data_IF_046115753272
#
_entry.id   IF_046115753272
#
_cell.length_a   1.000
_cell.length_b   1.000
_cell.length_c   1.000
_cell.angle_alpha   90.00
_cell.angle_beta   90.00
_cell.angle_gamma   90.00
#
_symmetry.space_group_name_H-M   'P 1'
#
loop_
_entity.id
_entity.type
_entity.pdbx_description
1 polymer ?
#
# COMPACT_ATOMS: atom_id res chain seq x y z
N UNK A 1 -7.98 49.46 70.16
CA UNK A 1 -7.71 50.02 68.77
C UNK A 1 -9.18 49.97 68.24
N UNK A 2 -9.95 50.69 68.00
CA UNK A 2 -11.15 50.79 67.20
C UNK A 2 -11.49 49.91 65.59
N UNK A 3 -12.03 48.65 65.62
CA UNK A 3 -11.92 47.51 64.55
C UNK A 3 -12.80 48.37 63.35
N UNK A 4 -12.09 48.37 62.57
CA UNK A 4 -12.44 49.56 61.00
C UNK A 4 -13.51 48.69 60.67
N UNK A 5 -14.84 48.88 60.38
CA UNK A 5 -15.89 47.62 60.05
C UNK A 5 -15.95 48.59 58.66
N UNK A 6 -15.34 47.41 57.63
CA UNK A 6 -15.46 47.67 55.92
C UNK A 6 -17.00 47.32 55.53
N UNK A 7 -17.58 48.46 54.64
CA UNK A 7 -18.81 48.15 54.49
C UNK A 7 -18.59 47.40 53.01
N UNK A 8 -19.44 46.22 53.10
CA UNK A 8 -19.61 45.51 52.12
C UNK A 8 -20.49 45.66 51.07
N UNK A 9 -19.41 46.44 50.25
CA UNK A 9 -20.82 46.33 48.21
C UNK A 9 -21.15 45.02 47.95
N UNK A 10 -22.17 44.92 47.73
CA UNK A 10 -22.82 44.24 46.97
C UNK A 10 -22.38 44.52 45.17
N UNK A 11 -21.28 44.18 44.38
CA UNK A 11 -21.33 44.25 43.31
C UNK A 11 -22.05 43.38 42.70
N UNK A 12 -23.45 43.11 42.12
CA UNK A 12 -23.86 42.77 41.08
C UNK A 12 -23.44 42.82 39.86
N UNK A 13 -22.64 41.32 38.97
CA UNK A 13 -22.06 40.83 38.08
C UNK A 13 -23.12 41.21 37.41
N UNK A 14 -23.02 41.68 36.38
CA UNK A 14 -24.43 41.64 35.03
C UNK A 14 -23.68 40.97 34.07
N UNK A 15 -24.49 40.15 34.07
CA UNK A 15 -24.49 38.33 33.41
C UNK A 15 -24.91 38.57 32.05
N UNK A 16 -25.41 39.92 31.66
CA UNK A 16 -25.55 40.01 30.33
C UNK A 16 -24.60 39.90 29.11
N UNK A 17 -23.40 39.95 29.55
CA UNK A 17 -22.00 39.81 28.56
C UNK A 17 -21.75 38.21 28.58
N UNK A 18 -22.18 37.55 29.42
CA UNK A 18 -21.81 35.89 29.77
C UNK A 18 -22.33 35.03 28.92
N UNK A 19 -24.04 35.76 28.76
CA UNK A 19 -25.38 34.93 28.24
C UNK A 19 -24.68 35.15 26.63
N UNK A 20 -24.93 36.18 26.59
CA UNK A 20 -24.33 36.20 25.37
C UNK A 20 -23.40 35.69 24.49
N UNK A 21 -22.18 35.27 24.71
CA UNK A 21 -21.06 34.92 24.33
C UNK A 21 -22.15 33.31 24.66
N UNK A 22 -22.41 32.89 25.39
CA UNK A 22 -22.67 31.42 25.20
C UNK A 22 -24.09 31.26 24.41
N UNK A 23 -25.15 32.00 24.35
CA UNK A 23 -25.98 31.82 23.17
C UNK A 23 -25.28 31.89 21.66
N UNK A 24 -24.37 32.74 21.23
CA UNK A 24 -23.54 32.39 20.15
C UNK A 24 -22.73 31.37 20.09
N UNK A 25 -22.21 30.57 20.89
CA UNK A 25 -21.93 29.41 20.49
C UNK A 25 -22.95 28.23 20.44
N UNK A 26 -24.37 28.47 21.53
CA UNK A 26 -25.46 27.33 21.34
C UNK A 26 -25.78 27.55 19.52
N UNK A 27 -26.01 28.50 18.98
CA UNK A 27 -26.66 28.91 17.71
C UNK A 27 -25.46 28.10 16.81
N UNK A 28 -24.12 28.67 17.14
CA UNK A 28 -23.12 28.15 16.03
C UNK A 28 -22.98 26.92 16.38
N UNK A 29 -23.00 25.86 17.15
CA UNK A 29 -23.03 24.59 17.56
C UNK A 29 -24.49 23.97 17.00
N UNK A 30 -25.60 24.27 16.84
CA UNK A 30 -27.09 24.14 16.53
C UNK A 30 -26.80 24.03 14.98
N UNK A 31 -26.66 25.48 14.80
CA UNK A 31 -26.16 25.54 13.09
C UNK A 31 -24.85 24.70 12.36
N UNK A 32 -23.86 24.09 13.00
CA UNK A 32 -22.70 23.61 12.24
C UNK A 32 -23.08 22.08 12.61
N UNK A 33 -24.15 21.77 13.67
CA UNK A 33 -24.46 20.37 13.97
C UNK A 33 -24.99 19.63 12.41
N UNK A 34 -24.44 19.01 11.77
CA UNK A 34 -25.20 18.21 10.31
C UNK A 34 -25.26 16.88 11.13
N UNK A 35 -26.76 16.74 11.17
CA UNK A 35 -27.02 14.96 11.29
C UNK A 35 -25.88 14.25 10.19
N UNK A 36 -25.24 13.15 11.51
CA UNK A 36 -24.78 12.00 10.85
C UNK A 36 -25.51 11.21 9.92
N UNK A 37 -25.29 11.09 8.53
CA UNK A 37 -26.53 10.15 7.78
C UNK A 37 -26.55 8.79 8.47
N UNK A 38 -27.45 8.46 8.93
CA UNK A 38 -27.76 6.81 9.15
C UNK A 38 -27.05 6.45 8.21
N UNK A 39 -26.20 5.76 8.44
CA UNK A 39 -25.17 4.49 8.11
C UNK A 39 -25.88 3.51 7.94
N UNK A 40 -26.97 3.12 7.01
CA UNK A 40 -28.10 1.89 6.76
C UNK A 40 -27.12 0.58 7.04
N UNK A 41 -26.16 0.69 7.04
CA UNK A 41 -25.35 -0.85 7.22
C UNK A 41 -24.19 -0.36 8.43
N UNK A 42 -23.73 -1.27 9.29
CA UNK A 42 -22.43 -1.44 9.85
C UNK A 42 -21.70 -2.01 8.85
N UNK A 43 -20.88 -1.42 8.20
CA UNK A 43 -20.01 -2.06 7.32
C UNK A 43 -18.55 -2.82 8.49
N UNK A 44 -18.96 -3.84 8.85
CA UNK A 44 -17.63 -4.82 9.20
C UNK A 44 -16.93 -4.55 7.83
N UNK A 45 -15.45 -4.06 8.26
CA UNK A 45 -14.52 -3.95 7.15
C UNK A 45 -13.68 -4.54 8.01
N UNK A 46 -13.67 -6.50 7.12
CA UNK A 46 -12.89 -7.05 7.83
C UNK A 46 -11.46 -6.20 7.78
N UNK A 47 -10.89 -6.43 8.86
CA UNK A 47 -9.72 -5.67 9.50
C UNK A 47 -8.44 -6.91 8.96
N UNK A 48 -8.08 -6.11 7.76
CA UNK A 48 -6.89 -6.85 6.43
C UNK A 48 -5.96 -5.84 6.97
N UNK A 49 -5.45 -6.18 8.40
CA UNK A 49 -4.22 -5.59 8.90
C UNK A 49 -3.10 -6.44 8.68
N UNK A 50 -2.77 -6.93 7.39
CA UNK A 50 -1.34 -7.91 6.81
C UNK A 50 -1.02 -6.95 6.11
N UNK A 51 -0.21 -5.58 6.60
CA UNK A 51 0.70 -5.27 6.15
C UNK A 51 2.27 -6.20 6.76
N UNK A 52 2.23 -7.41 5.57
CA UNK A 52 3.42 -7.62 5.56
C UNK A 52 4.08 -6.62 4.88
N UNK A 53 5.34 -6.25 5.12
CA UNK A 53 5.78 -5.22 5.11
C UNK A 53 6.53 -5.82 3.82
N UNK A 54 6.47 -5.55 2.79
CA UNK A 54 6.74 -6.39 1.20
C UNK A 54 8.29 -5.94 1.29
N UNK A 55 9.74 -7.03 1.20
CA UNK A 55 10.58 -6.90 1.64
C UNK A 55 11.26 -5.93 0.18
N UNK A 56 11.69 -4.50 0.55
CA UNK A 56 12.16 -3.79 -0.58
C UNK A 56 12.92 -4.06 -1.44
N UNK A 57 13.45 -5.67 -1.06
CA UNK A 57 14.28 -6.19 -2.44
C UNK A 57 14.22 -7.98 -2.50
N UNK A 58 14.28 -8.07 -3.59
CA UNK A 58 14.36 -9.18 -4.16
C UNK A 58 12.75 -9.82 -4.66
N UNK A 59 12.02 -8.94 -4.94
CA UNK A 59 10.82 -8.80 -5.28
C UNK A 59 10.37 -9.02 -6.55
N UNK A 60 9.60 -10.37 -6.67
CA UNK A 60 9.16 -10.75 -8.27
C UNK A 60 7.55 -10.26 -8.28
N UNK A 61 7.83 -9.18 -9.07
CA UNK A 61 6.15 -8.69 -9.47
C UNK A 61 5.83 -9.62 -10.13
N UNK A 62 4.09 -9.97 -10.59
CA UNK A 62 3.17 -10.52 -10.90
C UNK A 62 2.07 -9.90 -11.46
N UNK A 63 1.92 -9.26 -12.52
CA UNK A 63 0.57 -8.10 -13.04
C UNK A 63 -0.39 -9.40 -13.85
N UNK A 64 -1.33 -9.51 -13.60
CA UNK A 64 -2.52 -10.19 -14.43
C UNK A 64 -3.54 -9.42 -14.70
N UNK A 65 -3.62 -9.05 -16.56
CA UNK A 65 -4.74 -7.88 -16.79
C UNK A 65 -6.09 -8.80 -17.01
N UNK A 66 -6.91 -8.17 -17.03
CA UNK A 66 -8.43 -8.66 -16.83
C UNK A 66 -8.33 -9.54 -18.47
N UNK A 67 -7.43 -9.35 -19.33
CA UNK A 67 -7.66 -9.76 -20.59
C UNK A 67 -6.94 -11.63 -21.05
N UNK A 68 -6.35 -11.78 -19.38
CA UNK A 68 -5.46 -13.09 -19.70
C UNK A 68 -4.01 -12.64 -19.65
N UNK A 69 -3.76 -11.30 -19.77
CA UNK A 69 -2.29 -11.07 -20.21
C UNK A 69 -1.54 -10.84 -18.85
N UNK A 70 0.37 -11.73 -18.78
CA UNK A 70 0.49 -11.93 -17.90
C UNK A 70 2.21 -11.17 -17.84
N UNK A 71 2.44 -9.42 -17.09
CA UNK A 71 3.10 -9.23 -16.93
C UNK A 71 4.16 -9.70 -15.74
N UNK A 72 6.04 -9.83 -16.14
CA UNK A 72 6.76 -10.23 -14.75
C UNK A 72 7.51 -9.19 -14.43
N UNK A 73 8.06 -8.80 -13.61
CA UNK A 73 8.35 -7.95 -13.43
C UNK A 73 9.67 -8.23 -11.92
N UNK A 74 11.50 -8.15 -11.99
CA UNK A 74 12.25 -8.11 -11.00
C UNK A 74 12.92 -6.54 -10.38
N UNK A 75 12.81 -6.40 -9.56
CA UNK A 75 13.22 -5.19 -8.83
C UNK A 75 14.40 -4.75 -8.96
N UNK A 76 15.63 -5.53 -9.02
CA UNK A 76 17.02 -5.32 -9.21
C UNK A 76 17.56 -5.74 -10.57
N UNK A 77 18.62 -5.04 -10.94
CA UNK A 77 19.20 -5.28 -12.16
C UNK A 77 20.06 -6.09 -12.86
N UNK A 78 21.30 -6.45 -11.35
CA UNK A 78 21.69 -7.40 -11.10
C UNK A 78 21.28 -8.59 -11.03
N UNK A 79 20.11 -8.99 -10.37
CA UNK A 79 19.31 -10.23 -10.60
C UNK A 79 18.56 -10.19 -11.41
N UNK A 80 18.30 -9.11 -12.41
CA UNK A 80 17.81 -9.40 -14.12
C UNK A 80 18.68 -10.22 -14.89
N UNK A 81 20.13 -9.64 -14.65
CA UNK A 81 21.29 -10.13 -15.26
C UNK A 81 21.81 -11.82 -15.54
N UNK A 82 21.68 -12.07 -13.44
CA UNK A 82 21.41 -13.29 -13.28
C UNK A 82 20.94 -13.79 -13.94
N UNK A 83 19.40 -13.75 -13.75
CA UNK A 83 18.54 -14.41 -14.80
C UNK A 83 18.90 -15.14 -16.31
N UNK A 84 19.32 -13.84 -16.26
CA UNK A 84 19.77 -14.28 -18.13
C UNK A 84 20.78 -15.02 -17.91
N UNK A 85 21.70 -15.03 -17.14
CA UNK A 85 22.93 -15.94 -17.50
C UNK A 85 22.44 -17.40 -17.17
N UNK A 86 21.64 -17.81 -16.42
CA UNK A 86 20.77 -18.87 -15.72
C UNK A 86 20.08 -19.34 -17.00
N UNK A 87 19.21 -18.52 -18.10
CA UNK A 87 18.45 -18.60 -18.79
C UNK A 87 19.15 -19.12 -20.39
N UNK A 88 20.34 -18.77 -20.11
CA UNK A 88 21.53 -19.11 -21.53
C UNK A 88 21.97 -20.32 -21.01
N UNK A 89 22.35 -20.82 -20.09
CA UNK A 89 23.05 -21.99 -19.39
C UNK A 89 22.02 -22.83 -19.43
N UNK A 90 20.34 -23.23 -18.64
CA UNK A 90 19.57 -23.96 -18.90
C UNK A 90 18.93 -23.99 -20.43
N UNK A 91 18.73 -23.08 -20.83
CA UNK A 91 18.51 -23.30 -22.65
C UNK A 91 19.21 -23.44 -23.45
N UNK A 92 20.49 -22.88 -23.38
CA UNK A 92 21.78 -23.16 -24.82
C UNK A 92 21.52 -22.01 -25.43
N UNK A 93 20.52 -20.98 -24.80
CA UNK A 93 20.29 -19.86 -25.79
C UNK A 93 21.71 -18.75 -26.01
N UNK A 94 21.64 -17.66 -27.05
CA UNK A 94 22.63 -16.74 -26.75
C UNK A 94 22.03 -15.49 -26.73
N UNK A 95 22.21 -14.69 -25.88
CA UNK A 95 21.58 -13.24 -25.85
C UNK A 95 22.59 -12.15 -26.63
N UNK A 96 22.26 -11.42 -27.32
CA UNK A 96 23.26 -10.24 -27.93
C UNK A 96 23.30 -9.12 -26.94
N UNK A 97 24.69 -8.75 -26.97
CA UNK A 97 24.64 -7.52 -25.83
C UNK A 97 23.73 -6.45 -25.71
N UNK A 98 23.52 -5.98 -27.22
CA UNK A 98 21.87 -5.40 -27.20
C UNK A 98 20.72 -6.10 -26.18
N UNK A 99 20.38 -6.80 -26.82
CA UNK A 99 19.45 -7.47 -25.93
C UNK A 99 19.72 -7.72 -24.71
N UNK A 100 20.41 -8.10 -23.78
CA UNK A 100 21.02 -8.00 -22.48
C UNK A 100 20.74 -6.48 -21.79
N UNK A 101 21.23 -5.53 -22.73
CA UNK A 101 20.90 -4.13 -22.12
C UNK A 101 19.71 -3.68 -22.14
N UNK A 102 18.82 -4.50 -22.84
CA UNK A 102 17.16 -4.08 -23.51
C UNK A 102 16.58 -4.52 -22.12
N UNK A 103 16.90 -5.76 -21.97
CA UNK A 103 16.42 -6.48 -20.68
C UNK A 103 16.91 -5.64 -19.16
N UNK A 104 17.78 -5.64 -19.05
CA UNK A 104 18.18 -5.04 -17.55
C UNK A 104 17.10 -3.27 -17.95
N UNK A 105 17.00 -2.77 -19.19
CA UNK A 105 16.07 -1.62 -18.55
C UNK A 105 14.78 -1.90 -18.35
N UNK A 106 14.22 -3.14 -19.26
CA UNK A 106 12.85 -3.84 -18.78
C UNK A 106 12.51 -4.20 -17.33
N UNK A 107 11.38 -3.18 -16.95
CA UNK A 107 11.27 -3.13 -15.70
C UNK A 107 9.83 -4.88 -15.44
N UNK A 108 9.17 -4.67 -16.74
CA UNK A 108 8.07 -5.82 -16.97
C UNK A 108 8.27 -5.90 -18.38
N UNK A 109 8.48 -7.55 -18.66
CA UNK A 109 8.21 -8.14 -19.59
C UNK A 109 6.78 -9.47 -20.00
N UNK A 110 6.56 -9.53 -20.80
CA UNK A 110 5.12 -10.16 -20.81
C UNK A 110 5.20 -11.41 -21.34
N UNK A 111 4.39 -12.37 -20.63
CA UNK A 111 4.01 -13.70 -20.66
C UNK A 111 2.83 -14.31 -21.23
N UNK A 112 2.39 -15.25 -21.71
CA UNK A 112 1.76 -16.26 -22.37
C UNK A 112 0.80 -16.59 -20.57
N UNK A 113 -0.27 -16.55 -19.86
CA UNK A 113 -0.79 -17.24 -19.11
C UNK A 113 -0.59 -18.48 -19.28
N UNK A 114 -0.67 -19.04 -20.27
CA UNK A 114 -0.60 -20.89 -21.06
C UNK A 114 0.84 -20.92 -20.84
N UNK A 115 1.47 -19.97 -20.76
CA UNK A 115 2.79 -20.37 -20.41
C UNK A 115 3.48 -20.56 -19.06
N UNK A 116 2.62 -19.52 -18.07
CA UNK A 116 3.02 -20.14 -16.68
C UNK A 116 2.99 -21.28 -15.70
N UNK A 117 2.23 -22.01 -16.28
CA UNK A 117 2.16 -23.76 -15.44
C UNK A 117 3.68 -24.39 -15.67
N UNK A 118 4.20 -24.17 -16.63
CA UNK A 118 4.97 -24.87 -17.28
C UNK A 118 6.33 -24.10 -16.79
N UNK A 119 6.73 -22.95 -16.68
CA UNK A 119 7.37 -22.30 -15.94
C UNK A 119 7.13 -22.50 -14.18
N UNK A 120 6.26 -22.51 -13.81
CA UNK A 120 6.14 -22.75 -11.78
C UNK A 120 6.85 -24.36 -12.00
N UNK A 121 6.59 -25.34 -12.76
CA UNK A 121 7.12 -26.63 -12.55
C UNK A 121 8.78 -26.78 -12.80
N UNK A 122 9.05 -25.82 -13.94
CA UNK A 122 10.79 -25.48 -13.73
C UNK A 122 11.49 -24.89 -12.95
N UNK A 123 11.05 -23.80 -11.87
CA UNK A 123 11.38 -23.38 -10.96
C UNK A 123 11.88 -24.07 -9.60
N UNK A 124 10.40 -24.98 -9.94
CA UNK A 124 10.10 -25.42 -8.28
C UNK A 124 11.16 -26.87 -8.23
N UNK A 125 11.29 -27.60 -9.20
CA UNK A 125 12.07 -28.83 -9.34
C UNK A 125 13.36 -28.41 -10.60
N UNK A 126 14.48 -28.46 -9.22
CA UNK A 126 15.56 -28.54 -9.61
C UNK A 126 15.94 -29.38 -11.18
N UNK A 127 15.89 -28.96 -12.27
CA UNK A 127 16.33 -29.81 -13.42
C UNK A 127 17.02 -30.64 -13.16
N UNK A 128 17.18 -31.77 -12.97
CA UNK A 128 18.58 -32.62 -13.16
C UNK A 128 19.06 -32.43 -14.60
N UNK A 129 20.16 -32.48 -14.87
CA UNK A 129 20.89 -32.71 -16.28
C UNK A 129 20.45 -34.19 -16.67
N UNK A 130 19.22 -33.88 -17.85
CA UNK A 130 19.61 -35.29 -18.47
C UNK A 130 21.03 -35.36 -19.33
N UNK A 131 21.41 -36.76 -18.25
CA UNK A 131 22.82 -37.28 -19.11
C UNK A 131 22.44 -38.07 -19.96
N UNK A 132 23.00 -38.31 -21.09
CA UNK A 132 22.56 -38.93 -21.93
C UNK A 132 22.67 -40.04 -22.28
N UNK A 133 22.15 -41.34 -21.90
CA UNK A 133 22.19 -42.73 -22.15
C UNK A 133 21.31 -43.19 -23.08
N UNK A 134 21.34 -43.73 -24.11
CA UNK A 134 19.91 -44.40 -25.36
C UNK A 134 20.60 -43.93 -26.76
#
# INVERSE_FOLDING_TARGET
MPKVKVPRKSTAIDMTAMCDVAFLLLTFFILTTKFRPQEVVQIDIPSSTAQIPIPDKDILMIHISPDGKVFMGLDDQNTRLALLDKLEEAYSIKFSPKQRDAFRLTELWGMDIRQLPQFWIRILIPVQPLHNQG
#
